data_IF_525108564073
#
_entry.id   IF_525108564073
#
_cell.length_a   1.000
_cell.length_b   1.000
_cell.length_c   1.000
_cell.angle_alpha   90.00
_cell.angle_beta   90.00
_cell.angle_gamma   90.00
#
_symmetry.space_group_name_H-M   'P 1'
#
loop_
_entity.id
_entity.type
_entity.pdbx_description
1 polymer ?
#
# COMPACT_ATOMS: atom_id res chain seq x y z
N UNK A 1 -54.97 20.19 27.96
CA UNK A 1 -53.57 20.31 27.52
C UNK A 1 -53.02 18.87 27.38
N UNK A 2 -52.88 19.03 25.82
CA UNK A 2 -52.28 17.86 24.95
C UNK A 2 -50.98 17.21 25.80
N UNK A 3 -51.11 16.35 26.01
CA UNK A 3 -49.44 15.30 26.95
C UNK A 3 -48.50 15.15 25.33
N UNK A 4 -47.52 16.07 25.64
CA UNK A 4 -46.68 15.73 24.38
C UNK A 4 -45.79 14.39 24.38
N UNK A 5 -46.74 13.36 24.66
CA UNK A 5 -46.05 11.91 24.25
C UNK A 5 -44.82 11.66 23.46
N UNK A 6 -43.81 12.03 24.25
CA UNK A 6 -42.65 12.19 24.09
C UNK A 6 -42.09 12.51 22.59
N UNK A 7 -42.25 13.27 21.93
CA UNK A 7 -41.36 13.76 20.60
C UNK A 7 -40.19 13.27 20.68
N UNK A 8 -39.95 14.02 21.39
CA UNK A 8 -38.43 13.02 21.67
C UNK A 8 -37.79 11.64 21.28
N UNK A 9 -38.96 10.91 22.38
CA UNK A 9 -38.94 9.49 22.14
C UNK A 9 -39.01 9.26 20.75
N UNK A 10 -40.47 9.81 20.41
CA UNK A 10 -40.28 9.28 18.53
C UNK A 10 -39.11 9.37 17.81
N UNK A 11 -38.61 10.66 17.94
CA UNK A 11 -37.31 10.99 17.19
C UNK A 11 -35.91 9.46 17.63
N UNK A 12 -35.99 10.01 18.83
CA UNK A 12 -35.06 8.64 19.50
C UNK A 12 -35.27 7.50 18.67
N UNK A 13 -36.20 6.98 18.98
CA UNK A 13 -36.81 5.21 17.89
C UNK A 13 -36.35 5.43 16.42
N UNK A 14 -36.33 6.38 15.35
CA UNK A 14 -36.24 6.94 14.68
C UNK A 14 -34.78 6.47 14.24
N UNK A 15 -33.80 7.26 15.16
CA UNK A 15 -32.31 7.70 15.20
C UNK A 15 -31.70 6.04 15.22
N UNK A 16 -32.57 5.38 16.04
CA UNK A 16 -31.97 3.94 16.64
C UNK A 16 -32.16 2.73 15.75
N UNK A 17 -33.43 2.81 14.76
CA UNK A 17 -33.68 2.27 13.78
C UNK A 17 -32.93 2.37 12.49
N UNK A 18 -32.27 3.75 12.09
CA UNK A 18 -31.56 4.07 11.16
C UNK A 18 -30.05 3.43 11.65
N UNK A 19 -29.42 3.57 12.92
CA UNK A 19 -28.15 2.89 12.45
C UNK A 19 -28.29 1.86 12.93
N UNK A 20 -29.23 0.98 13.55
CA UNK A 20 -29.53 -0.66 13.79
C UNK A 20 -29.43 -0.87 12.55
N UNK A 21 -30.07 -0.69 11.45
CA UNK A 21 -30.22 -1.06 9.74
C UNK A 21 -29.02 -0.66 9.22
N UNK A 22 -28.01 0.59 9.76
CA UNK A 22 -26.67 0.72 8.56
C UNK A 22 -25.66 -0.42 9.10
N UNK A 23 -25.62 -0.15 10.68
CA UNK A 23 -24.98 -1.07 11.20
C UNK A 23 -24.99 -2.75 11.04
N UNK A 24 -26.21 -3.08 10.73
CA UNK A 24 -26.71 -4.54 10.23
C UNK A 24 -26.17 -4.91 8.53
N UNK A 25 -26.34 -3.81 7.62
CA UNK A 25 -26.03 -3.79 6.17
C UNK A 25 -24.89 -3.65 5.98
N UNK A 26 -24.10 -2.47 6.87
CA UNK A 26 -22.78 -1.50 6.58
C UNK A 26 -21.91 -2.53 7.25
N UNK A 27 -21.21 -3.78 6.41
CA UNK A 27 -19.44 -3.99 7.25
C UNK A 27 -19.11 -3.42 7.83
N UNK A 28 -18.66 -3.86 9.15
CA UNK A 28 -17.82 -2.55 9.55
C UNK A 28 -16.36 -3.38 8.96
N UNK A 29 -15.21 -2.32 7.88
CA UNK A 29 -14.26 -2.26 7.92
C UNK A 29 -13.11 -1.87 8.65
N UNK A 30 -12.51 -2.91 8.98
CA UNK A 30 -10.93 -2.34 9.89
C UNK A 30 -10.43 -1.72 9.17
N UNK A 31 -9.70 -0.12 9.69
CA UNK A 31 -9.27 1.27 9.25
C UNK A 31 -8.21 0.34 9.35
N UNK A 32 -6.95 -0.45 9.20
CA UNK A 32 -6.26 -1.37 9.32
C UNK A 32 -6.02 -1.90 8.11
N UNK A 33 -5.80 -0.90 6.45
CA UNK A 33 -5.58 -1.44 5.45
C UNK A 33 -4.17 -1.96 5.67
N UNK A 34 -4.43 -3.05 5.25
CA UNK A 34 -2.92 -3.86 5.41
C UNK A 34 -2.05 -3.33 4.29
N UNK A 35 -0.98 -2.47 4.23
CA UNK A 35 -0.03 -1.91 3.43
C UNK A 35 0.27 -2.86 2.51
N UNK A 36 -0.29 -2.64 1.41
CA UNK A 36 0.24 -3.82 0.19
C UNK A 36 1.93 -3.87 0.42
N UNK A 37 2.13 -5.10 0.54
CA UNK A 37 3.73 -4.63 0.51
C UNK A 37 3.92 -5.08 -0.60
N UNK A 38 4.68 -4.20 -1.44
CA UNK A 38 5.05 -4.62 -3.01
C UNK A 38 5.93 -5.47 -3.12
N UNK A 39 5.17 -6.88 -3.39
CA UNK A 39 5.43 -8.18 -3.66
C UNK A 39 7.43 -8.24 -4.20
N UNK A 40 7.76 -7.35 -5.31
CA UNK A 40 8.90 -7.25 -5.63
C UNK A 40 10.25 -5.91 -4.74
N UNK A 41 9.11 -5.72 -3.44
CA UNK A 41 10.36 -4.68 -2.84
C UNK A 41 10.95 -5.90 -1.96
N UNK A 42 12.44 -6.28 -2.35
CA UNK A 42 13.04 -7.31 -1.58
C UNK A 42 14.60 -6.29 -1.29
N UNK A 43 15.53 -7.21 -0.46
CA UNK A 43 16.40 -6.60 0.19
C UNK A 43 17.19 -6.02 -0.90
N UNK A 44 17.46 -6.84 -2.53
CA UNK A 44 18.19 -6.34 -3.25
C UNK A 44 17.88 -4.71 -3.79
N UNK A 45 16.35 -4.47 -3.67
CA UNK A 45 16.22 -3.48 -3.82
C UNK A 45 15.96 -2.27 -2.53
N UNK A 46 16.38 -2.64 -1.74
CA UNK A 46 16.10 -1.34 -0.33
C UNK A 46 18.15 -1.30 -0.60
N UNK A 47 18.83 -2.15 -0.46
CA UNK A 47 20.26 -1.34 -0.76
C UNK A 47 20.50 -1.01 -1.98
N UNK A 48 20.39 -1.34 -3.04
CA UNK A 48 20.33 -0.88 -3.96
C UNK A 48 19.94 1.05 -4.06
N UNK A 49 18.94 0.78 -3.52
CA UNK A 49 18.29 2.16 -3.31
C UNK A 49 19.00 3.17 -1.85
N UNK A 50 19.63 2.62 -1.32
CA UNK A 50 20.27 3.13 -0.65
C UNK A 50 21.49 3.62 -1.00
N UNK A 51 21.99 2.52 -1.73
CA UNK A 51 23.42 3.13 -2.12
C UNK A 51 23.11 4.50 -3.29
N UNK A 52 22.32 4.25 -4.18
CA UNK A 52 21.73 5.36 -5.38
C UNK A 52 21.79 6.30 -4.33
N UNK A 53 20.74 6.38 -3.39
CA UNK A 53 21.02 8.13 -2.18
C UNK A 53 22.35 8.48 -1.67
N UNK A 54 22.81 7.63 -1.08
CA UNK A 54 23.94 7.78 -0.63
C UNK A 54 25.20 8.60 -1.61
N UNK A 55 25.35 8.13 -2.79
CA UNK A 55 26.10 8.77 -4.15
C UNK A 55 25.40 9.82 -4.38
N UNK A 56 24.01 10.32 -4.96
CA UNK A 56 23.66 11.56 -4.92
C UNK A 56 23.89 12.42 -3.57
N UNK A 57 23.49 11.73 -2.21
CA UNK A 57 24.17 12.95 -1.51
C UNK A 57 25.44 13.38 -1.66
N UNK A 58 26.18 12.72 -2.03
CA UNK A 58 27.83 13.16 -1.96
C UNK A 58 28.03 13.84 -3.23
N UNK A 59 27.62 13.46 -4.19
CA UNK A 59 27.43 14.56 -5.55
C UNK A 59 26.38 15.60 -4.92
N UNK A 60 25.55 15.83 -4.61
CA UNK A 60 24.86 16.96 -4.01
C UNK A 60 25.58 17.47 -3.76
N UNK A 61 26.48 17.84 -2.68
CA UNK A 61 27.54 18.43 -1.88
C UNK A 61 28.38 18.56 -2.47
N UNK A 62 29.42 17.63 -3.38
CA UNK A 62 30.38 17.79 -4.19
C UNK A 62 30.37 17.26 -5.48
N UNK A 63 29.86 18.48 -6.68
CA UNK A 63 29.77 18.18 -7.94
C UNK A 63 30.53 18.36 -8.64
N UNK A 64 31.27 16.64 -8.67
CA UNK A 64 32.59 16.70 -9.32
C UNK A 64 31.91 15.69 -10.30
N UNK A 65 32.65 15.65 -11.43
CA UNK A 65 32.68 15.15 -13.00
C UNK A 65 33.13 13.49 -12.29
N UNK A 66 33.30 12.50 -11.26
CA UNK A 66 33.80 11.45 -10.69
C UNK A 66 32.08 11.07 -10.19
N UNK A 67 32.17 12.16 -8.95
CA UNK A 67 30.44 11.84 -8.46
C UNK A 67 29.67 11.68 -9.35
N UNK A 68 29.34 12.43 -9.99
CA UNK A 68 28.35 12.41 -10.76
C UNK A 68 28.42 10.85 -11.82
N UNK A 69 29.79 10.58 -12.42
CA UNK A 69 29.76 9.32 -13.03
C UNK A 69 29.35 8.18 -11.91
N UNK A 70 29.92 7.71 -10.82
CA UNK A 70 29.42 7.29 -9.32
C UNK A 70 28.09 7.47 -9.17
N UNK A 71 26.93 8.73 -9.26
CA UNK A 71 25.81 8.42 -8.82
C UNK A 71 24.59 8.22 -10.31
N UNK A 72 25.33 8.11 -11.28
CA UNK A 72 25.06 7.67 -12.72
C UNK A 72 24.92 6.16 -12.49
N UNK A 73 26.30 5.64 -12.33
CA UNK A 73 25.93 4.29 -12.27
C UNK A 73 25.15 3.55 -10.83
N UNK A 74 25.44 4.01 -10.00
CA UNK A 74 24.67 3.38 -9.15
C UNK A 74 23.27 3.70 -9.40
N UNK A 75 22.62 4.50 -9.91
CA UNK A 75 20.91 5.20 -10.50
C UNK A 75 20.59 3.97 -11.25
N UNK A 76 21.57 3.38 -12.36
CA UNK A 76 21.71 2.90 -13.52
C UNK A 76 21.52 0.82 -12.84
N UNK A 77 22.23 1.15 -11.64
CA UNK A 77 22.03 -0.52 -10.62
C UNK A 77 20.76 -0.61 -10.35
N UNK A 78 20.18 0.26 -9.70
CA UNK A 78 19.04 0.76 -8.94
C UNK A 78 17.98 0.40 -9.88
N UNK A 79 17.94 0.79 -10.98
CA UNK A 79 16.75 0.97 -11.80
C UNK A 79 16.99 -0.70 -12.69
N UNK A 80 18.02 -1.06 -13.02
CA UNK A 80 17.83 -2.89 -13.29
C UNK A 80 17.57 -3.67 -12.15
N UNK A 81 17.91 -3.58 -10.83
CA UNK A 81 17.44 -4.24 -9.95
C UNK A 81 15.91 -4.14 -10.10
N UNK A 82 15.53 -2.78 -9.47
CA UNK A 82 13.97 -3.15 -9.46
C UNK A 82 13.18 -3.41 -10.47
N UNK A 83 13.21 -2.95 -11.91
CA UNK A 83 12.61 -4.19 -13.13
C UNK A 83 12.84 -6.07 -12.75
N UNK A 84 14.02 -5.91 -12.63
CA UNK A 84 14.13 -7.28 -12.50
C UNK A 84 13.41 -8.31 -11.23
N UNK A 85 13.40 -7.40 -10.09
CA UNK A 85 12.54 -7.68 -8.99
C UNK A 85 10.42 -7.50 -9.40
N UNK A 86 10.41 -6.88 -10.02
CA UNK A 86 9.32 -6.75 -10.46
C UNK A 86 9.03 -7.89 -11.44
N UNK A 87 9.78 -8.27 -12.53
CA UNK A 87 9.25 -9.30 -13.35
C UNK A 87 9.35 -10.66 -12.58
N UNK A 88 10.49 -10.82 -11.41
CA UNK A 88 10.26 -12.12 -11.00
C UNK A 88 8.97 -12.11 -10.55
N UNK A 89 8.99 -11.27 -9.54
CA UNK A 89 7.62 -10.97 -8.53
C UNK A 89 6.54 -11.54 -9.53
N UNK A 90 6.26 -11.25 -10.34
CA UNK A 90 5.13 -11.14 -11.40
C UNK A 90 5.01 -12.66 -12.40
N UNK A 91 6.52 -13.47 -12.78
CA UNK A 91 6.53 -14.76 -12.97
C UNK A 91 6.14 -15.48 -11.56
N UNK A 92 6.85 -15.33 -10.46
CA UNK A 92 6.48 -15.95 -9.12
C UNK A 92 5.23 -16.25 -9.12
N UNK A 93 4.23 -14.86 -9.38
CA UNK A 93 2.78 -14.58 -8.93
C UNK A 93 2.05 -15.61 -9.77
N UNK A 94 2.24 -15.05 -11.05
CA UNK A 94 1.48 -16.13 -11.79
C UNK A 94 1.67 -17.76 -12.16
N UNK A 95 3.41 -17.77 -11.84
CA UNK A 95 3.22 -19.19 -11.63
C UNK A 95 2.56 -19.98 -10.28
N UNK A 96 2.27 -19.36 -9.28
CA UNK A 96 1.39 -19.57 -8.22
C UNK A 96 -0.09 -20.02 -8.14
N UNK A 97 -0.48 -19.20 -9.25
CA UNK A 97 -2.14 -19.67 -10.02
C UNK A 97 -2.05 -21.04 -10.83
N UNK A 98 -2.63 -22.27 -10.01
CA UNK A 98 -3.18 -23.49 -10.38
C UNK A 98 -4.76 -23.60 -10.63
N UNK A 99 -5.07 -24.66 -10.90
CA UNK A 99 -6.48 -24.89 -11.13
C UNK A 99 -7.34 -25.17 -9.68
N UNK A 100 -6.33 -24.83 -8.58
CA UNK A 100 -6.71 -25.09 -7.28
C UNK A 100 -6.91 -24.13 -6.59
N UNK A 101 -6.53 -22.79 -7.37
CA UNK A 101 -6.57 -21.80 -7.03
C UNK A 101 -7.82 -21.15 -6.86
N UNK A 102 -8.72 -20.62 -5.73
CA UNK A 102 -9.66 -20.16 -5.34
C UNK A 102 -10.13 -18.70 -6.04
N UNK A 103 -10.94 -18.04 -6.83
CA UNK A 103 -11.38 -16.46 -6.80
C UNK A 103 -11.31 -15.64 -5.20
N UNK A 104 -11.27 -16.17 -4.11
CA UNK A 104 -10.50 -15.29 -3.33
C UNK A 104 -9.54 -15.12 -3.32
N UNK A 105 -8.61 -16.25 -3.19
CA UNK A 105 -7.20 -16.42 -3.48
C UNK A 105 -6.34 -15.34 -4.23
N UNK A 106 -7.09 -14.81 -5.63
CA UNK A 106 -7.09 -13.77 -6.83
C UNK A 106 -7.01 -12.75 -6.43
#
# INVERSE_FOLDING_TARGET
MVSTADITEAVQNVVVCLINAANNTIPKCSPRIRKFRRPWWNEACRDSHREEKRLWNIFRRYPTSENHVAFKRAKAVARRIRRRSQRESWINFVSSITSSTSSKQL
#
